data_IF_162457865073
#
_entry.id   IF_162457865073
#
_cell.length_a   1.000
_cell.length_b   1.000
_cell.length_c   1.000
_cell.angle_alpha   90.00
_cell.angle_beta   90.00
_cell.angle_gamma   90.00
#
_symmetry.space_group_name_H-M   'P 1'
#
loop_
_entity.id
_entity.type
_entity.pdbx_description
1 polymer ?
#
# COMPACT_ATOMS: atom_id res chain seq x y z
N UNK A 1 22.05 4.67 8.56
CA UNK A 1 21.29 4.29 9.72
C UNK A 1 19.94 4.91 10.16
N UNK A 2 19.38 5.57 9.05
CA UNK A 2 18.26 6.31 9.13
C UNK A 2 16.98 5.23 8.31
N UNK A 3 17.26 4.04 7.84
CA UNK A 3 16.76 3.23 6.77
C UNK A 3 15.68 2.51 7.64
N UNK A 4 16.39 1.81 8.58
CA UNK A 4 15.70 0.97 9.71
C UNK A 4 14.37 1.82 10.53
N UNK A 5 15.11 2.76 11.13
CA UNK A 5 14.33 3.75 12.04
C UNK A 5 13.10 4.27 11.61
N UNK A 6 13.26 4.87 10.29
CA UNK A 6 11.89 5.54 9.65
C UNK A 6 10.87 4.37 9.19
N UNK A 7 11.66 3.19 8.83
CA UNK A 7 10.50 1.64 8.39
C UNK A 7 9.76 1.55 9.64
N UNK A 8 10.79 1.36 11.02
CA UNK A 8 10.08 0.98 11.99
C UNK A 8 9.11 2.14 12.53
N UNK A 9 9.61 3.14 12.61
CA UNK A 9 8.68 4.33 13.31
C UNK A 9 7.27 4.50 12.51
N UNK A 10 7.51 3.90 11.09
CA UNK A 10 6.14 4.23 10.23
C UNK A 10 5.47 3.03 10.44
N UNK A 11 6.03 2.10 10.40
CA UNK A 11 5.17 0.49 10.56
C UNK A 11 4.39 1.11 12.10
N UNK A 12 4.99 1.14 13.13
CA UNK A 12 4.44 1.39 14.32
C UNK A 12 3.99 2.49 14.72
N UNK A 13 3.21 3.69 14.04
CA UNK A 13 2.60 5.08 13.82
C UNK A 13 1.25 4.35 14.34
N UNK A 14 0.66 3.60 13.91
CA UNK A 14 -1.24 2.95 13.95
C UNK A 14 -0.78 2.32 16.17
N UNK A 15 0.05 2.03 16.22
CA UNK A 15 0.12 1.45 17.65
C UNK A 15 0.36 2.68 18.56
N UNK A 16 1.68 3.30 18.10
CA UNK A 16 2.14 4.83 19.10
C UNK A 16 0.54 5.69 19.33
N UNK A 17 -0.24 5.76 18.21
CA UNK A 17 -1.19 6.25 18.10
C UNK A 17 -2.39 5.79 19.29
N UNK A 18 -2.72 4.52 19.11
CA UNK A 18 -3.51 3.70 20.13
C UNK A 18 -2.77 3.94 21.73
N UNK A 19 -1.72 3.71 21.87
CA UNK A 19 -0.99 4.23 23.09
C UNK A 19 -0.83 5.43 23.63
N UNK A 20 -0.79 6.07 22.96
CA UNK A 20 -0.97 7.57 23.44
C UNK A 20 -2.52 8.25 23.35
N UNK A 21 -3.58 7.83 22.68
CA UNK A 21 -4.89 8.78 22.54
C UNK A 21 -5.46 7.29 23.22
N UNK A 22 -5.33 5.98 23.45
CA UNK A 22 -6.50 5.28 24.31
C UNK A 22 -7.68 5.46 23.12
N UNK A 23 -7.55 5.45 21.83
CA UNK A 23 -8.43 5.78 20.79
C UNK A 23 -7.67 5.52 19.55
N UNK A 24 -8.57 4.80 18.45
CA UNK A 24 -7.95 4.47 17.32
C UNK A 24 -7.21 5.81 16.29
N UNK A 25 -6.86 5.32 15.57
CA UNK A 25 -6.45 6.93 14.57
C UNK A 25 -7.44 6.90 13.46
N UNK A 26 -8.87 7.18 14.24
CA UNK A 26 -10.16 7.07 13.21
C UNK A 26 -9.71 8.66 12.30
N UNK A 27 -9.83 9.05 12.71
CA UNK A 27 -9.51 10.55 11.90
C UNK A 27 -8.58 10.62 10.71
N UNK A 28 -7.36 10.11 10.77
CA UNK A 28 -6.17 10.45 10.19
C UNK A 28 -6.60 8.93 9.17
N UNK A 29 -7.32 7.89 9.45
CA UNK A 29 -7.90 6.89 8.41
C UNK A 29 -9.01 7.42 7.96
N UNK A 30 -10.09 8.19 8.20
CA UNK A 30 -10.85 8.57 7.56
C UNK A 30 -10.32 9.74 6.72
N UNK A 31 -9.35 10.60 7.10
CA UNK A 31 -8.55 11.45 5.45
C UNK A 31 -7.82 10.72 4.74
N UNK A 32 -7.22 9.48 5.18
CA UNK A 32 -6.62 9.00 3.86
C UNK A 32 -7.66 8.09 3.16
N UNK A 33 -8.77 7.91 3.82
CA UNK A 33 -9.46 7.06 2.32
C UNK A 33 -10.52 8.36 1.33
N UNK A 34 -10.66 9.64 2.40
CA UNK A 34 -10.96 10.71 1.55
C UNK A 34 -9.94 11.31 0.77
N UNK A 35 -8.68 10.95 0.89
CA UNK A 35 -7.69 11.68 -0.07
C UNK A 35 -7.45 10.35 -1.31
N UNK A 36 -7.54 9.55 -0.90
CA UNK A 36 -7.67 8.11 -1.53
C UNK A 36 -9.02 8.13 -2.98
N UNK A 37 -10.20 9.17 -2.48
CA UNK A 37 -10.78 8.52 -3.71
C UNK A 37 -10.87 10.00 -4.04
N UNK A 38 -10.63 10.61 -3.48
CA UNK A 38 -9.94 12.16 -4.32
C UNK A 38 -9.20 12.12 -5.60
N UNK A 39 -7.59 12.20 -4.93
CA UNK A 39 -6.97 11.46 -5.98
C UNK A 39 -7.36 10.52 -6.89
N UNK A 40 -8.03 9.71 -6.73
CA UNK A 40 -8.62 8.49 -7.86
C UNK A 40 -9.87 9.43 -9.04
N UNK A 41 -10.54 9.92 -8.28
CA UNK A 41 -11.94 10.49 -9.35
C UNK A 41 -10.82 12.00 -9.75
N UNK A 42 -10.01 12.51 -8.76
CA UNK A 42 -10.14 14.19 -9.57
C UNK A 42 -8.34 13.74 -10.33
N UNK A 43 -7.71 12.90 -10.11
CA UNK A 43 -6.66 12.62 -10.91
C UNK A 43 -5.27 13.11 -9.71
N UNK A 44 -4.16 12.30 -9.77
CA UNK A 44 -2.75 12.82 -8.95
C UNK A 44 -2.54 14.02 -9.53
N UNK A 45 -1.75 14.71 -8.75
CA UNK A 45 -1.20 16.07 -9.26
C UNK A 45 0.20 15.79 -10.45
N UNK A 46 0.43 16.16 -11.40
CA UNK A 46 1.89 16.52 -12.42
C UNK A 46 2.94 15.93 -12.05
N UNK A 47 3.28 14.77 -12.26
CA UNK A 47 4.60 14.61 -11.63
C UNK A 47 4.43 13.53 -10.63
N UNK A 48 3.41 13.34 -10.21
CA UNK A 48 3.32 12.43 -8.49
C UNK A 48 2.36 11.27 -9.01
N UNK A 49 2.97 10.92 -8.00
CA UNK A 49 2.11 9.64 -7.67
C UNK A 49 1.71 9.36 -6.21
N UNK A 50 0.70 8.34 -5.75
CA UNK A 50 0.30 7.96 -4.73
C UNK A 50 -0.02 6.32 -4.07
N UNK A 51 0.37 6.05 -3.23
CA UNK A 51 0.08 4.50 -2.87
C UNK A 51 -1.33 4.22 -2.75
N UNK A 52 -1.68 3.15 -3.90
CA UNK A 52 -2.82 2.56 -3.91
C UNK A 52 -3.00 0.91 -3.75
N UNK A 53 -3.73 0.84 -3.34
CA UNK A 53 -4.12 -1.06 -2.96
C UNK A 53 -4.89 -1.63 -4.47
N UNK A 54 -4.41 -1.77 -5.06
CA UNK A 54 -5.22 -2.47 -6.70
C UNK A 54 -4.86 -3.66 -6.69
N UNK A 55 -5.61 -4.60 -8.10
CA UNK A 55 -5.32 -5.68 -8.21
C UNK A 55 -4.13 -5.44 -8.93
N UNK A 56 -3.05 -6.86 -8.70
CA UNK A 56 -2.22 -6.90 -9.06
C UNK A 56 -2.16 -7.16 -10.35
N UNK A 57 -1.37 -6.84 -11.45
CA UNK A 57 -1.55 -7.55 -12.65
C UNK A 57 -0.01 -7.92 -12.95
N UNK A 58 0.72 -8.25 -12.16
CA UNK A 58 1.98 -9.03 -12.60
C UNK A 58 3.21 -7.55 -12.81
N UNK A 59 3.00 -6.28 -12.63
CA UNK A 59 3.94 -5.38 -12.09
C UNK A 59 4.52 -5.74 -11.20
N UNK A 60 5.60 -5.49 -11.33
CA UNK A 60 7.58 -5.39 -10.85
C UNK A 60 7.54 -7.11 -9.76
N UNK A 61 6.77 -7.83 -10.55
CA UNK A 61 7.10 -9.17 -10.40
C UNK A 61 6.44 -9.94 -9.43
N UNK A 62 5.48 -8.88 -8.85
CA UNK A 62 4.65 -9.59 -7.70
C UNK A 62 3.30 -10.37 -8.10
N UNK A 63 3.12 -11.65 -7.71
CA UNK A 63 1.94 -12.29 -8.03
C UNK A 63 0.48 -11.73 -8.84
N UNK A 64 0.15 -12.13 -9.69
CA UNK A 64 -1.52 -11.77 -10.08
C UNK A 64 -2.55 -12.23 -9.11
N UNK A 65 -3.81 -11.44 -8.54
CA UNK A 65 -4.61 -11.90 -8.11
C UNK A 65 -4.39 -11.97 -6.51
N UNK A 66 -4.03 -10.67 -6.13
CA UNK A 66 -3.59 -10.49 -4.66
C UNK A 66 -3.95 -8.72 -5.08
N UNK A 67 -4.79 -8.28 -4.17
CA UNK A 67 -4.85 -6.38 -3.67
C UNK A 67 -3.29 -6.36 -3.08
N UNK A 68 -2.46 -5.58 -3.81
CA UNK A 68 -1.26 -5.32 -3.08
C UNK A 68 -1.35 -3.55 -3.22
N UNK A 69 -0.66 -3.23 -3.04
CA UNK A 69 0.24 -1.58 -2.63
C UNK A 69 0.60 -0.54 -3.89
N UNK A 70 0.61 -0.20 -4.76
CA UNK A 70 1.40 0.00 -5.74
C UNK A 70 1.59 2.00 -5.84
N UNK A 71 2.58 2.01 -6.56
CA UNK A 71 2.46 3.58 -7.19
C UNK A 71 1.89 3.73 -7.88
N UNK A 72 0.83 4.31 -8.21
CA UNK A 72 -0.49 4.65 -8.79
C UNK A 72 -0.49 5.98 -9.65
N UNK A 73 -0.39 6.28 -10.19
CA UNK A 73 -0.96 7.99 -11.14
C UNK A 73 -2.28 7.93 -11.42
N UNK A 74 -3.06 8.73 -11.55
CA UNK A 74 -4.76 8.54 -11.59
C UNK A 74 -4.76 9.73 -12.44
N UNK A 75 -5.51 9.87 -13.28
CA UNK A 75 -6.09 10.90 -14.49
C UNK A 75 -7.11 10.47 -14.68
N UNK A 76 -8.34 11.26 -14.72
CA UNK A 76 -9.86 11.42 -15.21
C UNK A 76 -10.45 10.37 -15.16
N UNK A 77 -10.33 10.02 -13.85
CA UNK A 77 -10.75 8.41 -12.95
C UNK A 77 -10.38 7.54 -13.87
N UNK A 78 -9.44 7.19 -14.04
CA UNK A 78 -8.58 5.65 -14.12
C UNK A 78 -7.02 5.82 -13.08
N UNK A 79 -7.11 4.67 -12.89
CA UNK A 79 -5.56 4.44 -12.59
C UNK A 79 -4.73 3.82 -13.38
N UNK A 80 -3.55 4.11 -12.97
CA UNK A 80 -2.46 3.23 -14.02
C UNK A 80 -1.66 3.15 -12.72
N UNK A 81 -0.60 1.97 -12.95
CA UNK A 81 0.20 1.38 -11.94
C UNK A 81 2.00 2.05 -12.84
N UNK A 82 2.64 2.97 -12.36
CA UNK A 82 3.96 3.81 -12.65
C UNK A 82 4.86 2.54 -12.66
N UNK A 83 5.09 2.12 -13.86
CA UNK A 83 6.28 1.29 -14.30
C UNK A 83 7.83 1.88 -14.37
N UNK A 84 8.83 0.73 -14.32
CA UNK A 84 9.63 1.21 -14.72
C UNK A 84 10.69 1.89 -13.09
N UNK A 85 10.15 1.94 -12.25
CA UNK A 85 10.70 2.35 -11.34
C UNK A 85 12.04 1.31 -10.73
N UNK A 86 13.35 1.91 -10.20
CA UNK A 86 14.54 0.93 -9.88
C UNK A 86 14.00 0.67 -8.31
N UNK A 87 13.90 -0.75 -8.87
CA UNK A 87 13.95 -1.48 -7.01
C UNK A 87 15.35 -2.12 -6.86
N UNK A 88 15.88 -1.59 -5.72
CA UNK A 88 17.06 -2.17 -5.33
C UNK A 88 16.30 -3.08 -4.42
N UNK A 89 17.95 -4.19 -4.16
CA UNK A 89 17.67 -5.66 -3.54
C UNK A 89 16.76 -5.84 -1.91
N UNK A 90 17.35 -4.49 -1.47
CA UNK A 90 16.61 -4.41 0.05
C UNK A 90 14.95 -4.01 0.12
N UNK A 91 14.83 -3.37 -0.69
CA UNK A 91 12.80 -2.57 -1.23
C UNK A 91 12.32 -4.05 -1.98
N UNK A 92 13.44 -4.67 -2.99
CA UNK A 92 12.79 -6.36 -3.53
C UNK A 92 12.82 -7.39 -2.36
N UNK A 93 13.87 -7.53 -1.53
CA UNK A 93 13.06 -8.54 -0.33
C UNK A 93 12.13 -7.80 0.57
N UNK A 94 11.41 -6.82 0.59
CA UNK A 94 11.03 -6.05 1.57
C UNK A 94 9.14 -6.70 0.87
N UNK A 95 9.20 -5.89 -0.39
CA UNK A 95 8.25 -6.33 -1.55
C UNK A 95 8.20 -8.06 -1.47
N UNK A 96 8.64 -8.72 -1.63
CA UNK A 96 8.84 -10.05 -1.60
C UNK A 96 7.74 -10.64 -0.58
N UNK A 97 8.39 -10.19 0.98
CA UNK A 97 7.93 -10.57 2.40
C UNK A 97 6.56 -9.74 2.21
N UNK A 98 5.86 -8.70 2.05
CA UNK A 98 4.78 -8.37 1.91
C UNK A 98 3.97 -9.30 0.79
N UNK A 99 4.29 -9.48 -0.59
CA UNK A 99 3.30 -10.33 -0.94
C UNK A 99 3.53 -11.29 -0.92
N UNK A 100 4.57 -12.45 0.11
CA UNK A 100 4.16 -13.67 0.47
C UNK A 100 3.08 -13.66 1.93
N UNK A 101 3.17 -12.92 2.46
CA UNK A 101 2.41 -12.59 3.61
C UNK A 101 0.83 -12.72 3.16
N UNK A 102 0.59 -11.51 2.09
CA UNK A 102 -0.32 -11.62 1.23
C UNK A 102 -1.24 -12.78 0.68
N UNK A 103 -0.18 -13.58 0.27
CA UNK A 103 -0.68 -14.70 -0.47
C UNK A 103 -1.22 -15.76 0.66
N UNK A 104 -0.48 -16.05 1.43
CA UNK A 104 -0.78 -17.04 2.69
C UNK A 104 -2.55 -16.50 3.64
N UNK A 105 -2.34 -15.10 3.51
CA UNK A 105 -3.46 -14.54 3.88
C UNK A 105 -4.84 -14.78 3.11
N UNK A 106 -4.75 -14.70 1.84
CA UNK A 106 -5.30 -15.05 0.77
C UNK A 106 -6.08 -16.58 0.83
N UNK A 107 -4.96 -17.36 1.20
CA UNK A 107 -5.29 -18.66 1.31
C UNK A 107 -6.03 -19.41 2.40
N UNK A 108 -5.72 -18.60 3.75
CA UNK A 108 -6.53 -18.41 4.87
C UNK A 108 -7.68 -17.86 4.45
N UNK A 109 -8.24 -16.68 3.92
CA UNK A 109 -9.57 -16.50 3.50
C UNK A 109 -10.33 -17.03 2.88
N UNK A 110 -9.31 -17.82 1.78
CA UNK A 110 -10.37 -19.07 1.14
C UNK A 110 -10.70 -20.07 1.69
N UNK A 111 -9.92 -20.90 2.38
CA UNK A 111 -10.26 -21.81 3.64
C UNK A 111 -11.20 -21.49 4.59
N UNK A 112 -11.83 -20.32 4.80
CA UNK A 112 -12.82 -20.09 6.06
C UNK A 112 -14.17 -19.88 5.01
N UNK A 113 -14.09 -19.92 3.51
CA UNK A 113 -14.98 -19.59 2.64
C UNK A 113 -15.65 -20.90 1.36
N UNK A 114 -14.91 -22.01 2.61
CA UNK A 114 -15.18 -23.40 1.86
C UNK A 114 -15.83 -23.70 3.87
#
# INVERSE_FOLDING_TARGET
MLKNEFINIVQQRGAAIIKARKASSALSAASAACDHMCDWVLGTPKGTWVSMGVYSDGSYGIPKDIIYSFPIKCEKGKWSIVKRLKINEFSRAKMDATAKDLIDKKEVAHSCLN
#
